data_IF_621990596040
#
_entry.id   IF_621990596040
#
_cell.length_a   1.000
_cell.length_b   1.000
_cell.length_c   1.000
_cell.angle_alpha   90.00
_cell.angle_beta   90.00
_cell.angle_gamma   90.00
#
_symmetry.space_group_name_H-M   'P 1'
#
loop_
_entity.id
_entity.type
_entity.pdbx_description
1 polymer ?
#
# COMPACT_ATOMS: atom_id res chain seq x y z
N UNK A 1 2.12 -21.40 15.06
CA UNK A 1 0.87 -21.36 14.04
C UNK A 1 1.14 -20.59 12.58
N UNK A 2 1.89 -19.42 12.64
CA UNK A 2 2.28 -19.13 11.39
C UNK A 2 3.42 -19.82 10.62
N UNK A 3 4.77 -19.53 11.47
CA UNK A 3 5.66 -20.64 10.93
C UNK A 3 5.10 -21.82 10.14
N UNK A 4 4.31 -22.73 11.22
CA UNK A 4 4.08 -24.34 10.91
C UNK A 4 3.27 -24.55 9.47
N UNK A 5 2.62 -23.49 9.28
CA UNK A 5 1.54 -23.18 8.30
C UNK A 5 2.55 -23.40 6.99
N UNK A 6 3.58 -22.26 7.35
CA UNK A 6 4.83 -21.76 5.99
C UNK A 6 5.27 -23.23 5.46
N UNK A 7 5.55 -24.10 6.83
CA UNK A 7 6.48 -25.65 6.46
C UNK A 7 5.57 -26.41 5.92
N UNK A 8 4.39 -26.31 6.25
CA UNK A 8 3.55 -27.42 5.40
C UNK A 8 3.38 -27.32 3.89
N UNK A 9 3.03 -25.82 3.37
CA UNK A 9 3.21 -25.68 2.28
C UNK A 9 4.23 -25.70 1.58
N UNK A 10 5.52 -25.30 2.06
CA UNK A 10 6.83 -25.32 1.56
C UNK A 10 7.21 -26.97 0.61
N UNK A 11 6.59 -27.70 0.45
CA UNK A 11 6.13 -29.08 -0.21
C UNK A 11 5.95 -28.88 -1.61
N UNK A 12 4.74 -27.92 -1.17
CA UNK A 12 3.95 -27.71 -2.57
C UNK A 12 3.98 -26.57 -3.88
N UNK A 13 5.10 -25.86 -3.93
CA UNK A 13 5.72 -24.11 -4.13
C UNK A 13 5.31 -24.55 -6.07
N UNK A 14 5.30 -25.93 -6.32
CA UNK A 14 5.00 -26.10 -7.37
C UNK A 14 3.80 -25.71 -8.34
N UNK A 15 3.29 -26.09 -7.38
CA UNK A 15 1.89 -25.24 -8.07
C UNK A 15 1.35 -23.82 -7.47
N UNK A 16 1.04 -22.91 -8.00
CA UNK A 16 0.76 -21.40 -8.36
C UNK A 16 -0.74 -21.41 -7.54
N UNK A 17 -0.69 -20.35 -6.42
CA UNK A 17 -1.90 -20.27 -5.32
C UNK A 17 -2.62 -19.52 -6.28
N UNK A 18 -4.13 -19.64 -5.71
CA UNK A 18 -5.37 -18.96 -6.00
C UNK A 18 -4.85 -17.31 -6.37
N UNK A 19 -4.53 -16.69 -7.59
CA UNK A 19 -4.52 -15.84 -7.83
C UNK A 19 -5.31 -14.87 -7.48
N UNK A 20 -6.62 -14.79 -7.23
CA UNK A 20 -7.43 -13.98 -6.87
C UNK A 20 -7.27 -13.65 -5.24
N UNK A 21 -6.63 -14.67 -4.40
CA UNK A 21 -6.48 -15.07 -3.04
C UNK A 21 -7.50 -14.81 -1.76
N UNK A 22 -8.68 -15.30 -2.77
CA UNK A 22 -10.12 -15.49 -2.20
C UNK A 22 -10.44 -16.20 -0.72
N UNK A 23 -9.30 -16.58 -0.52
CA UNK A 23 -9.74 -17.03 0.80
C UNK A 23 -9.44 -16.83 2.19
N UNK A 24 -7.77 -15.54 1.34
CA UNK A 24 -7.13 -14.66 2.63
C UNK A 24 -8.19 -13.78 2.46
N UNK A 25 -8.64 -13.08 1.30
CA UNK A 25 -10.40 -12.12 1.54
C UNK A 25 -10.60 -11.93 2.42
N UNK A 26 -11.24 -13.20 2.21
CA UNK A 26 -12.77 -13.87 3.31
C UNK A 26 -12.44 -13.73 4.82
N UNK A 27 -11.19 -14.70 4.94
CA UNK A 27 -10.69 -14.63 6.32
C UNK A 27 -10.46 -13.34 6.85
N UNK A 28 -9.93 -12.15 6.07
CA UNK A 28 -9.62 -10.81 6.79
C UNK A 28 -11.00 -9.89 6.87
N UNK A 29 -12.22 -10.26 6.00
CA UNK A 29 -12.99 -10.05 5.84
C UNK A 29 -13.87 -10.32 6.95
N UNK A 30 -13.82 -11.69 7.22
CA UNK A 30 -14.66 -11.89 8.73
C UNK A 30 -13.80 -11.46 9.85
N UNK A 31 -12.61 -11.36 10.28
CA UNK A 31 -11.96 -10.72 11.37
C UNK A 31 -12.14 -8.99 11.35
N UNK A 32 -12.50 -8.63 10.48
CA UNK A 32 -12.07 -7.00 10.76
C UNK A 32 -14.08 -6.39 10.21
N UNK A 33 -15.02 -7.37 9.56
CA UNK A 33 -16.51 -7.20 9.46
C UNK A 33 -16.51 -6.26 8.09
N UNK A 34 -15.73 -6.19 7.20
CA UNK A 34 -15.55 -5.63 5.57
C UNK A 34 -16.15 -6.50 4.64
N UNK A 35 -16.81 -6.03 3.86
CA UNK A 35 -17.07 -6.65 2.19
C UNK A 35 -15.37 -7.04 1.69
N UNK A 36 -15.50 -8.13 1.62
CA UNK A 36 -14.38 -8.97 0.98
C UNK A 36 -14.40 -8.47 -0.39
N UNK A 37 -15.35 -7.88 -0.79
CA UNK A 37 -14.88 -7.20 -2.53
C UNK A 37 -14.51 -5.70 -2.30
N UNK A 38 -13.97 -5.61 -1.13
CA UNK A 38 -12.98 -4.20 -0.80
C UNK A 38 -11.73 -4.36 -0.74
N UNK A 39 -11.11 -5.49 -0.71
CA UNK A 39 -9.87 -6.08 -0.12
C UNK A 39 -9.59 -6.79 -1.39
N UNK A 40 -8.12 -5.96 -1.47
CA UNK A 40 -6.85 -6.39 -2.01
C UNK A 40 -5.84 -6.90 -1.74
N UNK A 41 -5.19 -8.06 -2.10
CA UNK A 41 -4.02 -8.56 -1.26
C UNK A 41 -2.93 -8.59 -2.66
N UNK A 42 -1.70 -7.93 -2.10
CA UNK A 42 -0.36 -8.00 -2.95
C UNK A 42 0.62 -8.45 -2.17
N UNK A 43 1.73 -8.60 -2.73
CA UNK A 43 3.52 -9.02 -2.08
C UNK A 43 3.39 -8.11 -1.48
N UNK A 44 3.11 -7.92 -0.63
CA UNK A 44 3.12 -5.82 0.14
C UNK A 44 2.47 -5.16 0.05
N UNK A 45 2.59 -3.98 1.21
CA UNK A 45 1.54 -2.85 0.95
C UNK A 45 2.58 -1.87 0.15
N UNK A 46 3.95 -2.04 0.27
CA UNK A 46 4.40 -1.15 -1.31
C UNK A 46 4.17 -1.18 -2.25
N UNK A 47 4.08 -2.74 -2.89
CA UNK A 47 3.00 -2.97 -4.40
C UNK A 47 1.39 -2.54 -4.28
N UNK A 48 1.07 -1.64 -3.18
CA UNK A 48 -0.25 -1.36 -3.69
C UNK A 48 -0.08 0.31 -3.54
N UNK A 49 1.06 0.74 -2.49
CA UNK A 49 1.31 2.43 -2.53
C UNK A 49 1.83 2.28 -4.12
N UNK A 50 2.47 1.66 -5.25
CA UNK A 50 3.15 1.68 -6.52
C UNK A 50 1.79 1.59 -7.45
N UNK A 51 0.83 0.52 -7.10
CA UNK A 51 -0.27 0.86 -8.14
C UNK A 51 -1.57 1.90 -8.03
N UNK A 52 -1.31 2.32 -6.78
CA UNK A 52 -2.18 3.81 -6.37
C UNK A 52 -1.16 4.75 -7.19
N UNK A 53 0.06 5.32 -7.33
CA UNK A 53 0.61 5.93 -7.84
C UNK A 53 0.38 5.67 -8.90
N UNK A 54 0.71 4.66 -10.05
CA UNK A 54 0.26 4.65 -11.30
C UNK A 54 -1.34 4.77 -12.19
N UNK A 55 -1.97 4.01 -11.17
CA UNK A 55 -3.28 4.39 -11.72
C UNK A 55 -3.80 5.66 -11.22
N UNK A 56 -3.64 6.51 -10.22
CA UNK A 56 -3.89 8.32 -10.21
C UNK A 56 -3.06 9.06 -10.32
N UNK A 57 -1.55 8.44 -10.50
CA UNK A 57 -1.04 10.39 -10.78
C UNK A 57 -0.94 9.85 -12.60
N UNK A 58 -0.85 11.20 -12.97
CA UNK A 58 -0.20 11.94 -14.81
C UNK A 58 0.87 12.43 -14.45
N UNK A 59 1.97 12.51 -15.06
CA UNK A 59 3.04 13.42 -15.05
C UNK A 59 2.76 14.69 -15.05
N UNK A 60 2.80 15.75 -13.82
CA UNK A 60 2.77 17.14 -14.01
C UNK A 60 1.57 16.95 -12.80
N UNK A 61 1.48 16.23 -12.37
CA UNK A 61 0.21 15.87 -11.12
C UNK A 61 1.27 16.39 -9.64
N UNK A 62 0.19 16.86 -8.84
CA UNK A 62 1.38 16.52 -7.28
C UNK A 62 0.48 15.75 -6.73
N UNK A 63 1.60 15.29 -6.08
CA UNK A 63 1.20 14.23 -4.74
C UNK A 63 2.08 14.99 -3.19
N UNK A 64 0.73 15.12 -2.40
CA UNK A 64 1.13 15.61 -0.84
C UNK A 64 1.37 14.59 -0.16
N UNK A 65 2.42 14.69 1.10
CA UNK A 65 3.05 13.93 2.00
C UNK A 65 4.13 14.41 2.77
N UNK A 66 3.74 14.17 4.01
CA UNK A 66 4.22 14.90 5.15
C UNK A 66 6.11 14.75 4.76
N UNK A 67 7.32 15.58 5.60
CA UNK A 67 8.57 15.54 5.93
C UNK A 67 9.25 14.46 5.98
N UNK A 68 8.40 13.37 7.18
CA UNK A 68 9.37 12.53 7.40
C UNK A 68 8.44 11.00 7.03
N UNK A 69 7.43 11.32 6.24
CA UNK A 69 7.04 10.30 5.65
C UNK A 69 7.59 9.35 5.25
N UNK A 70 7.08 7.97 5.09
CA UNK A 70 7.34 6.85 4.38
C UNK A 70 8.00 7.29 2.86
N UNK A 71 9.51 7.05 2.81
CA UNK A 71 10.66 7.27 1.74
C UNK A 71 9.56 6.49 -0.06
N UNK A 72 9.02 5.74 0.58
CA UNK A 72 8.39 4.93 -0.92
C UNK A 72 7.52 6.18 -1.66
N UNK A 73 6.60 7.19 -0.38
CA UNK A 73 5.87 7.70 -1.61
C UNK A 73 6.56 8.26 -2.34
N UNK A 74 7.48 9.03 -1.95
CA UNK A 74 8.00 10.00 -2.57
C UNK A 74 9.11 9.31 -3.84
N UNK A 75 9.25 7.31 -3.70
CA UNK A 75 9.80 7.18 -5.25
C UNK A 75 8.94 6.56 -6.00
N UNK A 76 7.73 6.26 -5.94
CA UNK A 76 6.30 6.25 -6.30
C UNK A 76 5.78 7.12 -7.19
N UNK A 77 5.61 8.33 -6.21
CA UNK A 77 5.37 9.80 -6.90
C UNK A 77 6.20 9.86 -8.32
N UNK A 78 7.45 10.22 -8.10
CA UNK A 78 8.68 9.82 -9.36
C UNK A 78 8.31 9.29 -10.43
N UNK A 79 8.32 8.09 -9.72
CA UNK A 79 7.81 6.90 -11.00
C UNK A 79 6.67 7.34 -12.13
N UNK A 80 5.69 7.11 -11.16
CA UNK A 80 4.53 8.09 -12.13
C UNK A 80 5.04 9.50 -12.76
N UNK A 81 5.94 10.20 -12.59
CA UNK A 81 6.34 11.41 -13.48
C UNK A 81 5.88 12.57 -12.64
N UNK A 82 4.84 12.34 -11.27
CA UNK A 82 4.44 13.27 -10.83
C UNK A 82 5.38 14.23 -9.90
N UNK A 83 5.18 15.18 -9.35
CA UNK A 83 5.55 16.35 -8.70
C UNK A 83 5.66 16.16 -6.96
N UNK A 84 6.24 15.28 -6.47
CA UNK A 84 6.23 15.30 -4.55
C UNK A 84 6.47 16.43 -3.90
N UNK A 85 5.34 16.29 -3.35
CA UNK A 85 4.97 17.97 -2.38
C UNK A 85 5.42 17.41 -0.58
N UNK A 86 6.46 17.80 -0.36
CA UNK A 86 7.11 17.65 1.19
C UNK A 86 6.22 18.61 2.03
N UNK A 87 5.29 18.13 3.07
CA UNK A 87 4.56 18.96 4.06
C UNK A 87 5.51 19.40 4.98
N UNK A 88 6.02 20.59 5.94
CA UNK A 88 6.48 20.72 7.10
C UNK A 88 5.69 20.00 7.88
N UNK A 89 6.26 19.38 8.54
CA UNK A 89 5.78 18.91 10.21
C UNK A 89 6.11 19.46 11.22
N UNK A 90 5.57 19.38 12.60
CA UNK A 90 6.51 20.38 13.65
C UNK A 90 6.04 18.86 14.30
N UNK A 91 7.21 18.89 15.23
CA UNK A 91 7.57 18.29 16.42
C UNK A 91 7.37 16.66 15.90
N UNK A 92 7.94 16.11 14.54
CA UNK A 92 7.82 14.89 13.88
C UNK A 92 6.32 14.56 14.04
N UNK A 93 5.60 15.45 13.59
CA UNK A 93 3.97 15.33 13.77
C UNK A 93 3.16 15.92 12.53
N UNK A 94 2.54 14.82 11.58
CA UNK A 94 1.64 15.14 11.05
C UNK A 94 1.12 16.67 11.14
N UNK A 95 0.77 18.21 10.36
CA UNK A 95 0.03 19.08 10.39
C UNK A 95 -1.23 19.05 9.20
N UNK A 96 -2.22 18.77 9.49
CA UNK A 96 -3.40 18.75 8.87
C UNK A 96 -3.48 20.40 8.03
N UNK A 97 -3.68 21.14 8.90
CA UNK A 97 -3.19 22.36 8.24
C UNK A 97 -2.44 23.14 7.11
N UNK A 98 -1.01 22.46 7.65
CA UNK A 98 -0.38 22.54 6.46
C UNK A 98 -0.61 21.86 5.18
N UNK A 99 -0.98 20.37 5.55
CA UNK A 99 -1.04 19.43 4.32
C UNK A 99 -2.22 20.04 3.27
N UNK A 100 -3.52 20.93 3.81
CA UNK A 100 -4.40 21.20 3.31
C UNK A 100 -4.28 22.26 2.61
N UNK A 101 -2.80 22.99 3.32
CA UNK A 101 -2.10 24.62 2.86
C UNK A 101 -1.61 24.72 1.19
N UNK A 102 -1.07 22.73 1.25
CA UNK A 102 0.08 22.56 0.48
C UNK A 102 -0.04 22.76 -1.41
#
# INVERSE_FOLDING_TARGET
>A
KAIEAARAVAAKLDVYPDGTARRLREAIAEVHGLNPANIICSNGSDEILGLLAQTYLAPGDEAVFTEHAFMVYKIYIQAAGAKPVAVKETDERADVDAILAA
#
